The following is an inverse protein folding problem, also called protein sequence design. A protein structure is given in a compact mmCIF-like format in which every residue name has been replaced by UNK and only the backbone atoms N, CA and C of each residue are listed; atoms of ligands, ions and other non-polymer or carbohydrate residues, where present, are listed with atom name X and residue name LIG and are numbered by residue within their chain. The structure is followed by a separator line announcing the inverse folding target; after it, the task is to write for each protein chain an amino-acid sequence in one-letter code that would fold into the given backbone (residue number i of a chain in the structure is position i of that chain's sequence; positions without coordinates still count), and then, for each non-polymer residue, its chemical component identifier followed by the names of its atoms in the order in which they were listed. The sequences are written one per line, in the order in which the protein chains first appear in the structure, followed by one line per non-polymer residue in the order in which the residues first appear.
data_IF_530678697686
#
_entry.id   IF_530678697686
#
_cell.length_a   1.000
_cell.length_b   1.000
_cell.length_c   1.000
_cell.angle_alpha   90.00
_cell.angle_beta   90.00
_cell.angle_gamma   90.00
#
_symmetry.space_group_name_H-M   'P 1'
#
loop_
_entity.id
_entity.type
_entity.pdbx_description
1 polymer ?
#
# COMPACT_ATOMS: atom_id res chain seq x y z
N UNK A 1 -1.57 7.63 0.64
CA UNK A 1 -1.26 7.99 2.24
C UNK A 1 -1.98 6.97 3.45
N UNK A 2 -3.05 6.48 3.00
CA UNK A 2 -3.49 5.06 3.77
C UNK A 2 -2.58 4.15 4.16
N UNK A 3 -1.80 3.82 3.47
CA UNK A 3 -0.98 2.76 3.53
C UNK A 3 0.39 3.22 4.01
N UNK A 4 1.17 4.45 4.12
CA UNK A 4 1.61 5.58 5.21
C UNK A 4 0.87 5.50 6.55
N UNK A 5 0.48 5.82 6.83
CA UNK A 5 -0.93 5.68 8.46
C UNK A 5 -1.00 3.87 8.61
N UNK A 6 -1.43 3.09 7.35
CA UNK A 6 -1.17 1.76 8.44
C UNK A 6 0.16 1.18 8.66
N UNK A 7 1.68 1.17 8.11
CA UNK A 7 2.66 1.19 8.90
C UNK A 7 2.96 1.41 10.26
N UNK A 8 2.50 2.88 10.30
CA UNK A 8 2.45 3.64 11.32
C UNK A 8 1.26 2.96 12.65
N UNK A 9 0.38 2.85 12.52
CA UNK A 9 0.04 1.86 13.03
C UNK A 9 0.01 0.76 13.41
N UNK A 10 0.58 0.09 12.40
CA UNK A 10 1.24 -0.88 13.01
C UNK A 10 2.50 -1.49 13.21
N UNK A 11 3.04 -0.38 13.64
CA UNK A 11 4.32 -0.19 14.58
C UNK A 11 3.60 0.26 16.09
N UNK A 12 2.86 1.23 16.05
CA UNK A 12 2.34 1.67 17.78
C UNK A 12 1.68 -0.06 17.86
N UNK A 13 0.62 -0.30 17.31
CA UNK A 13 0.16 -1.54 17.93
C UNK A 13 0.70 -2.26 18.34
N UNK A 14 2.04 -3.04 17.93
CA UNK A 14 3.34 -3.82 18.05
C UNK A 14 4.44 -3.35 19.29
N UNK A 15 4.29 -2.03 19.31
CA UNK A 15 4.58 -1.62 20.36
C UNK A 15 3.84 -1.65 22.16
N UNK A 16 2.95 -1.88 21.43
CA UNK A 16 1.83 -1.91 22.79
C UNK A 16 1.19 -3.48 22.74
N UNK A 17 1.64 -3.81 22.14
CA UNK A 17 0.62 -5.42 22.09
C UNK A 17 -0.71 -5.23 22.05
N UNK A 18 -1.25 -4.36 21.17
CA UNK A 18 -2.94 -4.08 20.94
C UNK A 18 -3.28 -4.75 19.52
N UNK A 19 -3.22 -5.94 19.59
CA UNK A 19 -4.00 -6.83 18.63
C UNK A 19 -5.39 -6.35 17.66
N UNK A 20 -5.97 -5.35 18.74
CA UNK A 20 -7.37 -4.71 18.59
C UNK A 20 -6.78 -3.55 17.03
N UNK A 21 -5.85 -3.29 17.40
CA UNK A 21 -5.00 -1.91 16.52
C UNK A 21 -4.89 -2.24 15.45
N UNK A 22 -4.01 -3.76 15.52
CA UNK A 22 -3.24 -4.39 14.53
C UNK A 22 -4.21 -4.56 13.15
N UNK A 23 -5.15 -5.53 14.05
CA UNK A 23 -6.23 -6.23 12.77
C UNK A 23 -6.80 -4.67 12.19
N UNK A 24 -7.14 -3.75 12.84
CA UNK A 24 -7.78 -2.64 12.19
C UNK A 24 -6.72 -1.90 11.15
N UNK A 25 -5.37 -1.51 11.46
CA UNK A 25 -4.77 -1.29 10.57
C UNK A 25 -4.06 -2.05 9.39
N UNK A 26 -4.65 -3.42 9.72
CA UNK A 26 -4.05 -4.26 8.20
C UNK A 26 -5.29 -4.49 7.47
N UNK A 27 -6.56 -4.50 7.94
CA UNK A 27 -7.92 -4.45 7.31
C UNK A 27 -8.40 -3.27 6.95
N UNK A 28 -8.12 -2.17 7.54
CA UNK A 28 -8.64 -1.06 6.99
C UNK A 28 -7.35 0.48 6.62
N UNK A 29 -6.11 -0.13 6.74
CA UNK A 29 -5.27 0.84 6.11
C UNK A 29 -4.10 0.25 5.28
N UNK A 30 -4.40 -0.87 5.58
CA UNK A 30 -3.52 -2.07 4.14
C UNK A 30 -4.53 -2.39 3.02
N UNK A 31 -5.43 -3.46 3.59
CA UNK A 31 -5.52 -4.72 2.58
C UNK A 31 -6.73 -3.61 1.62
N UNK A 32 -7.54 -2.98 2.27
CA UNK A 32 -8.87 -2.25 2.00
C UNK A 32 -7.82 -1.04 0.85
N UNK A 33 -6.88 0.08 1.22
CA UNK A 33 -6.45 0.77 0.29
C UNK A 33 -5.70 0.11 -0.78
N UNK A 34 -5.16 -1.06 -0.67
CA UNK A 34 -4.32 -1.36 -1.68
C UNK A 34 -5.03 -2.54 -2.58
N UNK A 35 -6.12 -2.59 -2.49
CA UNK A 35 -7.56 -3.37 -3.44
C UNK A 35 -7.82 -2.96 -4.07
N UNK A 36 -8.51 -1.38 -3.50
CA UNK A 36 -9.15 -0.58 -4.08
C UNK A 36 -7.65 0.32 -5.14
N UNK A 37 -7.13 0.68 -4.41
CA UNK A 37 -5.90 1.58 -5.00
C UNK A 37 -4.86 1.12 -6.56
N UNK A 38 -5.19 -0.68 -6.64
CA UNK A 38 -4.44 -0.82 -7.78
C UNK A 38 -5.12 -0.82 -9.21
N UNK A 39 -4.54 -0.68 -9.53
CA UNK A 39 -4.87 -0.31 -11.41
C UNK A 39 -4.35 -1.86 -11.84
N UNK A 40 -5.55 -2.53 -12.23
CA UNK A 40 -5.82 -3.78 -12.49
C UNK A 40 -5.36 -4.09 -14.13
N UNK A 41 -5.42 -2.81 -14.76
CA UNK A 41 -5.20 -2.98 -16.38
C UNK A 41 -3.92 -2.26 -16.30
N UNK A 42 -3.24 -1.73 -15.53
CA UNK A 42 -1.73 -1.21 -15.97
C UNK A 42 -0.81 -1.48 -14.79
N UNK A 43 -1.26 -1.83 -13.60
CA UNK A 43 -0.07 -1.78 -13.17
C UNK A 43 -0.21 -0.73 -11.69
N UNK A 44 0.17 -1.07 -10.41
CA UNK A 44 0.71 0.18 -9.88
C UNK A 44 -0.38 1.04 -9.17
N UNK A 45 -0.22 1.68 -7.99
CA UNK A 45 -1.23 2.19 -7.50
C UNK A 45 -1.56 3.61 -8.14
N UNK A 46 -2.60 3.79 -7.79
CA UNK A 46 -3.42 5.11 -8.11
C UNK A 46 -2.91 6.29 -6.99
N UNK A 47 -2.68 7.51 -7.43
CA UNK A 47 -1.78 8.60 -6.52
C UNK A 47 -3.40 9.43 -5.78
N UNK A 48 -4.24 9.41 -6.22
CA UNK A 48 -5.53 9.50 -5.14
C UNK A 48 -6.92 8.82 -6.00
N UNK A 49 -7.57 8.12 -5.29
CA UNK A 49 -8.93 7.60 -5.13
C UNK A 49 -9.94 8.39 -3.94
N UNK A 50 -11.14 8.79 -5.06
CA UNK A 50 -12.34 9.43 -4.42
C UNK A 50 -12.96 8.32 -3.52
N UNK A 51 -13.42 8.18 -2.05
CA UNK A 51 -14.19 7.24 -1.83
C UNK A 51 -15.48 6.78 -2.47
N UNK A 52 -16.18 7.47 -3.04
CA UNK A 52 -17.27 7.59 -3.73
C UNK A 52 -16.70 7.38 -5.30
N UNK A 53 -15.77 7.33 -5.75
CA UNK A 53 -15.64 6.40 -6.97
C UNK A 53 -16.06 7.69 -8.30
N UNK A 54 -16.44 8.76 -8.28
CA UNK A 54 -16.10 9.85 -8.52
C UNK A 54 -14.85 10.38 -8.97
N UNK A 55 -14.37 10.74 -10.40
CA UNK A 55 -13.55 11.06 -11.08
C UNK A 55 -12.59 11.95 -10.22
N UNK A 56 -11.47 12.28 -9.91
CA UNK A 56 -10.89 13.28 -9.02
C UNK A 56 -10.70 13.93 -9.85
N UNK A 57 -11.05 15.39 -9.11
CA UNK A 57 -10.51 16.91 -9.82
C UNK A 57 -9.49 17.13 -10.22
N UNK A 58 -8.54 16.80 -9.36
CA UNK A 58 -6.85 16.06 -9.75
C UNK A 58 -6.59 15.76 -11.18
N UNK A 59 -6.04 16.34 -11.90
CA UNK A 59 -5.72 15.67 -13.11
C UNK A 59 -4.25 14.83 -12.85
N UNK A 60 -3.54 14.76 -11.86
CA UNK A 60 -2.41 14.12 -11.76
C UNK A 60 -3.39 12.87 -10.92
N UNK A 61 -4.49 12.41 -10.84
CA UNK A 61 -4.74 11.20 -9.95
C UNK A 61 -4.42 9.67 -10.44
N UNK A 62 -4.31 9.57 -12.00
CA UNK A 62 -3.78 8.46 -12.04
C UNK A 62 -2.57 8.03 -12.50
N UNK A 63 -1.66 9.28 -11.82
CA UNK A 63 -0.42 9.36 -12.31
C UNK A 63 0.44 7.76 -10.90
N UNK A 64 1.27 7.60 -11.41
CA UNK A 64 1.71 6.29 -10.67
C UNK A 64 3.49 6.74 -10.32
N UNK A 65 3.63 7.77 -8.82
CA UNK A 65 4.47 7.98 -8.23
C UNK A 65 5.42 7.10 -7.84
N UNK A 66 6.76 7.26 -7.51
CA UNK A 66 7.55 6.31 -6.86
C UNK A 66 7.19 6.29 -5.06
N UNK A 67 7.03 7.37 -4.39
CA UNK A 67 7.03 7.39 -3.26
C UNK A 67 5.42 6.23 -2.83
N UNK A 68 4.15 6.43 -2.74
CA UNK A 68 2.60 5.66 -2.98
C UNK A 68 3.34 4.15 -2.98
N UNK A 69 3.78 3.33 -3.58
CA UNK A 69 4.82 1.99 -4.06
C UNK A 69 5.81 1.89 -3.01
N UNK A 70 6.55 2.75 -2.34
CA UNK A 70 8.07 2.87 -1.36
C UNK A 70 6.53 2.06 0.22
N UNK A 71 5.90 3.25 0.29
CA UNK A 71 4.97 2.87 1.43
C UNK A 71 4.07 1.81 1.15
N UNK A 72 3.55 1.43 0.26
CA UNK A 72 3.10 0.46 -0.01
C UNK A 72 3.75 -0.97 0.34
N UNK A 73 5.08 -1.11 -0.01
CA UNK A 73 6.40 -2.07 0.16
C UNK A 73 6.66 -2.37 1.89
N UNK A 74 6.55 -1.25 2.37
CA UNK A 74 6.78 -1.42 3.78
C UNK A 74 5.72 -2.27 4.70
N UNK A 75 4.47 -1.40 4.28
CA UNK A 75 3.16 -1.63 4.93
C UNK A 75 2.67 -2.88 4.91
N UNK A 76 2.95 -3.63 3.04
CA UNK A 76 2.74 -5.17 2.93
C UNK A 76 3.38 -5.84 3.62
N UNK A 77 5.02 -5.49 3.60
CA UNK A 77 5.69 -6.37 4.82
C UNK A 77 5.69 -6.35 6.19
N UNK A 78 5.18 -5.26 6.64
CA UNK A 78 4.89 -4.65 8.17
C UNK A 78 3.96 -5.83 8.53
N UNK A 79 2.94 -5.63 7.70
CA UNK A 79 1.12 -6.55 8.04
C UNK A 79 2.10 -7.63 7.94
N UNK A 80 2.46 -8.47 6.53
CA UNK A 80 2.74 -10.07 6.47
C UNK A 80 3.40 -10.41 7.89
N UNK A 81 4.68 -9.77 8.40
CA UNK A 81 5.47 -10.01 9.28
C UNK A 81 4.87 -9.95 10.36
N UNK A 82 3.65 -9.81 10.95
CA UNK A 82 2.57 -9.15 12.11
C UNK A 82 1.51 -10.64 12.12
N UNK A 83 1.19 -10.88 10.75
CA UNK A 83 -0.27 -11.28 10.52
C UNK A 83 0.34 -13.04 9.95
N UNK A 84 1.28 -13.21 9.19
CA UNK A 84 1.56 -14.02 8.18
C UNK A 84 0.50 -14.79 6.93
N UNK A 85 0.01 -13.98 6.58
CA UNK A 85 -1.44 -14.00 5.67
C UNK A 85 -0.62 -13.79 4.44
N UNK A 86 -0.32 -15.40 3.86
CA UNK A 86 0.19 -15.26 2.29
C UNK A 86 -0.06 -14.47 1.69
N UNK A 87 -1.30 -13.59 1.22
CA UNK A 87 -1.87 -13.10 0.61
C UNK A 87 -1.26 -11.58 0.37
N UNK A 88 -0.98 -10.60 1.97
CA UNK A 88 -0.21 -9.81 1.73
C UNK A 88 1.78 -10.17 1.02
N UNK A 89 1.84 -11.30 1.68
CA UNK A 89 3.02 -11.32 0.67
C UNK A 89 3.50 -11.25 -0.55
N UNK A 90 2.32 -12.01 -0.99
CA UNK A 90 1.85 -11.67 -2.63
C UNK A 90 1.63 -10.56 -3.49
N UNK A 91 0.59 -9.93 -2.24
CA UNK A 91 1.04 -8.35 -2.93
C UNK A 91 1.86 -7.65 -2.67
N UNK A 92 2.51 -7.70 -1.74
CA UNK A 92 4.33 -7.45 -1.76
C UNK A 92 5.33 -7.56 -2.53
N UNK A 93 5.18 -8.67 -3.53
CA UNK A 93 6.03 -9.21 -4.55
C UNK A 93 5.22 -8.36 -6.06
N UNK A 94 3.98 -8.43 -5.86
CA UNK A 94 3.03 -7.42 -7.21
C UNK A 94 3.64 -6.04 -7.29
N UNK A 95 3.90 -5.26 -6.00
CA UNK A 95 4.78 -3.87 -5.40
C UNK A 95 5.61 -4.07 -6.34
N UNK A 96 6.70 -4.48 -5.67
CA UNK A 96 7.87 -4.66 -5.73
C UNK A 96 8.24 -5.10 -7.41
N UNK A 97 7.74 -6.50 -8.03
CA UNK A 97 7.97 -6.36 -9.38
C UNK A 97 7.94 -4.83 -10.22
N UNK A 98 6.45 -4.18 -10.12
CA UNK A 98 5.93 -3.27 -10.92
C UNK A 98 7.06 -1.76 -10.18
N UNK A 99 7.32 -1.27 -8.79
CA UNK A 99 8.33 -0.37 -8.54
C UNK A 99 9.49 -0.57 -9.09
N UNK A 100 10.08 -1.93 -9.21
CA UNK A 100 11.30 -1.75 -9.78
C UNK A 100 11.38 -1.94 -11.09
N UNK A 101 11.08 -2.59 -11.81
CA UNK A 101 10.82 -1.96 -13.46
C UNK A 101 10.43 -0.70 -14.02
N UNK A 102 9.29 -0.10 -13.20
CA UNK A 102 9.36 1.15 -13.77
C UNK A 102 9.98 2.66 -13.06
N UNK A 103 10.74 2.22 -11.71
CA UNK A 103 11.22 3.87 -11.22
C UNK A 103 12.68 3.89 -10.88
N UNK A 104 13.10 2.54 -10.72
CA UNK A 104 14.69 2.58 -10.72
C UNK A 104 15.48 3.33 -11.87
N UNK A 105 15.97 4.43 -12.24
CA UNK A 105 17.15 4.55 -13.80
C UNK A 105 17.84 3.38 -13.56
N UNK A 106 18.15 3.08 -14.69
CA UNK A 106 19.42 1.94 -14.31
C UNK A 106 20.49 2.44 -15.31
N UNK A 107 20.27 4.00 -15.42
CA UNK A 107 22.22 5.13 -15.88
C UNK A 107 21.76 5.78 -14.46
N UNK A 108 22.44 5.13 -13.69
CA UNK A 108 23.00 6.31 -12.48
C UNK A 108 24.69 6.34 -12.31
#
# INVERSE_FOLDING_TARGET
HALEAGWFLLQYAAERGDEQIQTTAIQKFVELPYESGWDKAHGGLFYFLDVDGHCPTQLEWSMKLWWPHSEALIALLMAYSQSRKAELLQSFFRVYEYTFSHFPDPAG
#
